data_IF_420696663914
#
_entry.id   IF_420696663914
#
_cell.length_a   1.000
_cell.length_b   1.000
_cell.length_c   1.000
_cell.angle_alpha   90.00
_cell.angle_beta   90.00
_cell.angle_gamma   90.00
#
_symmetry.space_group_name_H-M   'P 1'
#
loop_
_entity.id
_entity.type
_entity.pdbx_description
1 polymer ?
#
# COMPACT_ATOMS: atom_id res chain seq x y z
N UNK A 1 6.87 -23.79 2.12
CA UNK A 1 7.25 -23.78 0.44
C UNK A 1 7.74 -22.34 -0.23
N UNK A 2 8.65 -22.66 -1.18
CA UNK A 2 9.48 -21.12 -1.43
C UNK A 2 8.48 -19.98 -2.66
N UNK A 3 7.49 -21.02 -2.70
CA UNK A 3 6.36 -20.02 -3.59
C UNK A 3 4.82 -19.86 -3.36
N UNK A 4 4.34 -19.05 -2.86
CA UNK A 4 2.99 -19.03 -2.53
C UNK A 4 2.65 -17.88 -3.02
N UNK A 5 0.79 -18.30 -3.33
CA UNK A 5 -0.21 -17.14 -4.15
C UNK A 5 -0.69 -17.02 -2.90
N UNK A 6 -1.22 -16.09 -2.80
CA UNK A 6 -2.13 -15.47 -1.54
C UNK A 6 -3.05 -14.34 -2.26
N UNK A 7 -4.03 -13.77 -1.70
CA UNK A 7 -5.14 -12.76 -1.98
C UNK A 7 -4.14 -11.50 -1.44
N UNK A 8 -4.02 -10.57 -2.10
CA UNK A 8 -4.10 -9.10 -1.58
C UNK A 8 -4.74 -8.36 -1.40
N UNK A 9 -5.22 -7.01 -0.89
CA UNK A 9 -6.22 -6.31 -0.56
C UNK A 9 -5.47 -5.04 -0.39
N UNK A 10 -6.30 -4.02 -0.40
CA UNK A 10 -5.83 -2.79 -0.21
C UNK A 10 -6.76 -1.71 -0.12
N UNK A 11 -6.93 -0.59 0.28
CA UNK A 11 -7.68 0.35 0.06
C UNK A 11 -7.67 1.96 0.37
N UNK A 12 -8.04 2.83 -0.61
CA UNK A 12 -7.90 4.09 -0.26
C UNK A 12 -9.40 5.14 0.68
N UNK A 13 -8.69 5.82 1.17
CA UNK A 13 -9.78 6.79 1.88
C UNK A 13 -10.43 7.90 0.62
N UNK A 14 -12.09 8.50 1.27
CA UNK A 14 -12.20 9.49 0.27
C UNK A 14 -11.31 10.91 0.51
N UNK A 15 -11.67 11.44 -0.54
CA UNK A 15 -11.07 12.73 -0.55
C UNK A 15 -12.23 13.74 -0.84
N UNK A 16 -12.42 14.46 0.33
CA UNK A 16 -13.35 15.80 -0.15
C UNK A 16 -13.01 17.31 -1.16
N UNK A 17 -13.09 17.41 -1.70
CA UNK A 17 -12.12 18.02 -3.10
C UNK A 17 -12.31 19.44 -2.24
N UNK A 18 -13.66 19.96 -1.52
CA UNK A 18 -13.54 20.99 -1.16
C UNK A 18 -12.52 21.57 0.00
N UNK A 19 -12.60 20.53 0.22
CA UNK A 19 -11.06 20.47 1.43
C UNK A 19 -9.65 20.18 1.01
N UNK A 20 -9.64 19.97 -0.11
CA UNK A 20 -8.43 19.92 -0.74
C UNK A 20 -7.67 20.99 -1.75
N UNK A 21 -6.97 21.57 -1.78
CA UNK A 21 -7.02 23.16 -2.24
C UNK A 21 -6.45 22.75 -3.89
N UNK A 22 -5.87 21.53 -3.82
CA UNK A 22 -5.57 21.20 -4.80
C UNK A 22 -6.41 20.96 -6.36
N UNK A 23 -7.64 20.04 -5.59
CA UNK A 23 -8.96 19.35 -6.20
C UNK A 23 -10.21 20.31 -5.95
N UNK A 24 -10.07 21.61 -5.72
CA UNK A 24 -11.55 22.72 -5.04
C UNK A 24 -12.01 23.04 -6.59
N UNK A 25 -13.70 22.50 -6.34
CA UNK A 25 -14.46 22.39 -7.53
C UNK A 25 -14.24 21.47 -8.45
N UNK A 26 -13.40 20.13 -8.24
CA UNK A 26 -13.77 19.17 -8.82
C UNK A 26 -14.42 18.05 -8.20
N UNK A 27 -15.02 16.88 -8.64
CA UNK A 27 -15.59 15.49 -7.80
C UNK A 27 -14.77 15.17 -7.10
N UNK A 28 -15.30 14.96 -6.18
CA UNK A 28 -14.92 14.23 -5.04
C UNK A 28 -14.75 12.80 -4.82
N UNK A 29 -13.22 12.45 -4.63
CA UNK A 29 -12.61 11.03 -4.92
C UNK A 29 -13.51 10.24 -4.03
N UNK A 30 -14.04 8.68 -4.35
CA UNK A 30 -15.01 8.17 -3.74
C UNK A 30 -13.97 7.14 -2.99
N UNK A 31 -14.06 6.20 -1.90
CA UNK A 31 -13.22 5.65 -1.33
C UNK A 31 -12.70 4.15 -1.99
N UNK A 32 -12.10 4.10 -2.46
CA UNK A 32 -11.29 2.27 -4.00
C UNK A 32 -11.47 1.33 -2.57
N UNK A 33 -11.90 -0.08 -2.84
CA UNK A 33 -11.10 -1.00 -2.65
C UNK A 33 -10.20 -1.87 -3.73
N UNK A 34 -9.22 -2.36 -3.37
CA UNK A 34 -8.48 -3.12 -4.42
C UNK A 34 -8.07 -4.47 -3.97
N UNK A 35 -7.98 -5.69 -5.05
CA UNK A 35 -8.23 -6.46 -4.38
C UNK A 35 -7.46 -7.31 -5.46
N UNK A 36 -6.87 -8.62 -5.86
CA UNK A 36 -6.08 -9.26 -6.62
C UNK A 36 -5.22 -10.51 -5.70
N UNK A 37 -4.61 -10.84 -6.76
CA UNK A 37 -3.60 -12.21 -6.12
C UNK A 37 -2.06 -11.56 -6.33
N UNK A 38 -1.53 -11.89 -5.30
CA UNK A 38 0.50 -11.49 -4.59
C UNK A 38 1.00 -12.92 -5.33
N UNK A 39 2.39 -13.54 -5.67
CA UNK A 39 2.88 -14.42 -5.75
C UNK A 39 3.91 -14.15 -5.28
N UNK A 40 4.24 -14.71 -3.85
CA UNK A 40 5.12 -14.36 -3.02
C UNK A 40 6.47 -15.55 -3.30
N UNK A 41 7.52 -15.03 -3.18
CA UNK A 41 8.56 -15.72 -3.36
C UNK A 41 10.16 -15.78 -2.42
N UNK A 42 10.01 -16.33 -1.44
CA UNK A 42 11.07 -16.69 -0.46
C UNK A 42 12.29 -16.69 -1.28
N UNK A 43 13.05 -15.71 -1.45
CA UNK A 43 14.70 -14.99 -1.60
C UNK A 43 15.66 -16.16 -0.92
N UNK A 44 15.32 -15.90 0.50
CA UNK A 44 16.34 -16.40 1.47
C UNK A 44 15.88 -16.46 2.44
N UNK A 45 16.51 -17.38 3.55
CA UNK A 45 15.86 -17.55 5.03
C UNK A 45 17.01 -18.10 5.50
N UNK A 46 17.12 -17.52 6.74
CA UNK A 46 18.26 -17.76 7.79
C UNK A 46 18.35 -19.07 8.67
N UNK A 47 19.16 -19.90 8.51
CA UNK A 47 19.29 -21.61 9.87
C UNK A 47 18.40 -21.11 10.47
N UNK A 48 18.86 -20.14 11.25
CA UNK A 48 17.62 -19.78 12.65
C UNK A 48 16.58 -19.28 12.48
N UNK A 49 16.30 -19.42 11.21
CA UNK A 49 14.90 -18.66 10.82
C UNK A 49 14.02 -17.31 11.49
N UNK A 50 14.90 -16.23 11.82
CA UNK A 50 15.10 -15.45 12.20
C UNK A 50 15.13 -14.35 11.21
N UNK A 51 15.57 -14.38 10.14
CA UNK A 51 15.90 -13.32 9.13
C UNK A 51 14.58 -14.24 8.02
N UNK A 52 14.00 -13.56 7.34
CA UNK A 52 13.34 -13.82 5.87
C UNK A 52 13.44 -13.12 4.88
N UNK A 53 13.89 -13.13 3.74
CA UNK A 53 13.90 -12.37 2.35
C UNK A 53 12.82 -12.59 1.31
N UNK A 54 11.71 -12.04 1.25
CA UNK A 54 10.68 -12.19 0.15
C UNK A 54 10.68 -11.24 -0.58
N UNK A 55 10.25 -11.63 -2.18
CA UNK A 55 9.82 -10.82 -3.20
C UNK A 55 8.53 -10.74 -3.51
N UNK A 56 7.52 -9.84 -3.29
CA UNK A 56 6.07 -9.53 -3.04
C UNK A 56 5.42 -9.30 -4.42
N UNK A 57 4.75 -9.87 -5.52
CA UNK A 57 4.43 -9.78 -6.72
C UNK A 57 3.16 -9.10 -6.31
N UNK A 58 2.04 -8.07 -5.64
CA UNK A 58 1.06 -7.88 -5.97
C UNK A 58 0.84 -7.47 -7.09
N UNK A 59 -0.62 -7.62 -8.03
CA UNK A 59 -1.58 -7.55 -9.09
C UNK A 59 -2.82 -7.69 -8.49
N UNK A 60 -3.50 -5.49 -8.49
CA UNK A 60 -4.86 -5.84 -7.61
C UNK A 60 -5.59 -4.87 -8.79
N UNK A 61 -6.44 -5.43 -8.88
CA UNK A 61 -7.99 -4.31 -9.29
C UNK A 61 -8.45 -3.55 -8.74
N UNK A 62 -8.59 -1.98 -9.23
CA UNK A 62 -9.22 -1.43 -7.81
C UNK A 62 -10.53 -0.88 -7.85
N UNK A 63 -11.64 -0.48 -7.75
CA UNK A 63 -12.42 -0.31 -7.46
C UNK A 63 -13.45 0.72 -6.46
N UNK A 64 -14.45 1.21 -6.90
CA UNK A 64 -15.07 2.72 -6.20
C UNK A 64 -16.13 1.38 -5.29
N UNK A 65 -16.75 2.27 -4.43
CA UNK A 65 -17.52 1.08 -3.38
C UNK A 65 -18.61 2.11 -2.79
N UNK A 66 -18.67 3.47 -2.85
CA UNK A 66 -19.56 4.02 -2.33
C UNK A 66 -20.42 4.96 -3.55
N UNK A 67 -21.93 4.99 -4.05
CA UNK A 67 -22.47 5.44 -4.58
C UNK A 67 -22.30 4.71 -6.12
N UNK A 68 -21.90 3.17 -6.14
CA UNK A 68 -21.85 2.69 -7.23
C UNK A 68 -20.70 1.45 -7.36
N UNK A 69 -20.63 0.71 -7.93
CA UNK A 69 -19.13 -0.32 -7.82
C UNK A 69 -18.90 -0.45 -10.12
N UNK A 70 -17.49 0.81 -9.65
CA UNK A 70 -17.15 1.47 -10.95
C UNK A 70 -15.59 0.74 -10.92
N UNK A 71 -15.25 0.52 -11.78
CA UNK A 71 -13.35 -0.08 -12.08
C UNK A 71 -12.75 1.31 -12.04
N UNK A 72 -11.83 1.47 -11.34
CA UNK A 72 -10.77 2.44 -11.31
C UNK A 72 -9.49 1.98 -12.16
N UNK A 73 -9.06 0.86 -12.23
CA UNK A 73 -7.97 0.32 -12.94
C UNK A 73 -7.19 -0.55 -12.45
N UNK A 74 -6.28 -0.96 -12.22
CA UNK A 74 -5.03 -1.83 -12.11
C UNK A 74 -4.17 -1.20 -11.57
N UNK A 75 -3.33 -1.96 -9.99
CA UNK A 75 -1.94 -1.14 -9.74
C UNK A 75 -1.23 -2.74 -9.66
N UNK A 76 0.15 -2.27 -9.68
CA UNK A 76 1.15 -3.51 -9.80
C UNK A 76 2.16 -2.85 -8.81
N UNK A 77 2.52 -3.92 -7.70
CA UNK A 77 3.78 -3.04 -6.94
C UNK A 77 4.35 -3.96 -6.26
N UNK A 78 5.70 -4.28 -7.41
CA UNK A 78 6.58 -5.61 -7.03
C UNK A 78 7.19 -5.06 -5.38
N UNK A 79 7.57 -5.93 -4.21
CA UNK A 79 8.99 -5.08 -3.66
C UNK A 79 9.23 -6.27 -3.23
N UNK A 80 10.09 -6.39 -2.10
CA UNK A 80 11.47 -6.60 -1.18
C UNK A 80 10.59 -6.79 -0.20
N UNK A 81 10.82 -7.31 0.91
CA UNK A 81 9.96 -7.90 2.26
C UNK A 81 11.35 -8.45 3.00
N UNK A 82 12.23 -7.72 4.24
CA UNK A 82 12.84 -8.74 4.92
C UNK A 82 12.11 -8.27 6.53
N UNK A 83 11.83 -9.83 6.30
CA UNK A 83 11.19 -10.16 8.03
C UNK A 83 12.19 -10.42 9.10
N UNK A 84 12.59 -9.89 10.18
CA UNK A 84 13.32 -10.20 11.23
C UNK A 84 12.67 -10.56 12.27
N UNK A 85 12.40 -11.59 13.35
CA UNK A 85 12.03 -12.41 14.10
C UNK A 85 12.80 -11.90 15.54
N UNK A 86 11.98 -11.81 16.72
CA UNK A 86 13.22 -11.57 17.84
C UNK A 86 14.18 -10.47 17.64
N UNK A 87 13.50 -9.44 16.87
CA UNK A 87 14.88 -8.35 16.78
C UNK A 87 15.40 -7.59 18.19
N UNK A 88 16.86 -7.46 17.65
CA UNK A 88 17.40 -7.16 18.87
C UNK A 88 17.71 -7.81 20.26
N UNK A 89 17.80 -9.12 19.58
CA UNK A 89 17.41 -10.56 20.78
C UNK A 89 16.13 -10.24 21.53
N UNK A 90 14.93 -9.18 21.25
CA UNK A 90 13.63 -9.36 22.19
C UNK A 90 13.28 -10.55 21.62
N UNK A 91 12.47 -11.40 22.53
CA UNK A 91 11.65 -12.04 22.13
C UNK A 91 10.08 -11.78 21.85
N UNK A 92 9.62 -11.99 20.91
CA UNK A 92 8.15 -11.85 19.88
C UNK A 92 8.39 -10.19 19.43
N UNK A 93 9.53 -9.52 19.47
CA UNK A 93 9.56 -8.24 18.78
C UNK A 93 9.65 -8.41 17.37
N UNK A 94 9.19 -8.22 16.62
CA UNK A 94 9.27 -8.60 15.12
C UNK A 94 9.71 -7.47 14.38
N UNK A 95 10.51 -6.71 13.22
CA UNK A 95 11.00 -5.78 12.50
C UNK A 95 10.37 -6.11 10.89
N UNK A 96 9.74 -5.46 10.48
CA UNK A 96 9.77 -5.43 8.82
C UNK A 96 9.94 -4.46 8.04
N UNK A 97 10.65 -4.71 7.03
CA UNK A 97 11.21 -3.71 6.14
C UNK A 97 10.58 -4.14 4.51
N UNK A 98 9.87 -3.40 4.42
CA UNK A 98 9.53 -3.65 2.91
C UNK A 98 9.82 -2.15 2.20
N UNK A 99 10.38 -2.46 0.24
CA UNK A 99 10.64 -1.60 -0.46
C UNK A 99 10.46 -2.00 -1.86
N UNK A 100 9.62 -0.87 -2.71
CA UNK A 100 9.52 -1.13 -4.14
C UNK A 100 9.09 -0.41 -4.90
N UNK A 101 8.78 -0.40 -6.58
CA UNK A 101 8.37 0.46 -7.22
C UNK A 101 7.03 0.07 -7.03
N UNK A 102 5.71 1.06 -7.53
CA UNK A 102 4.58 0.95 -7.60
C UNK A 102 3.93 1.22 -9.31
N UNK A 103 3.34 0.62 -9.68
CA UNK A 103 3.09 0.84 -11.38
C UNK A 103 1.42 0.56 -11.30
N UNK A 104 0.78 2.26 -12.19
CA UNK A 104 -0.42 1.95 -12.68
C UNK A 104 -1.06 1.99 -13.29
N UNK A 105 -2.64 1.47 -14.10
CA UNK A 105 -2.77 1.82 -15.40
C UNK A 105 -3.23 3.21 -15.49
N UNK A 106 -3.53 3.80 -17.09
CA UNK A 106 -4.07 5.06 -17.19
C UNK A 106 -5.29 5.48 -16.29
N UNK A 107 -6.35 4.51 -15.82
CA UNK A 107 -7.22 4.88 -15.40
C UNK A 107 -7.23 5.01 -14.40
N UNK A 108 -6.42 4.23 -13.53
CA UNK A 108 -5.96 4.76 -12.02
C UNK A 108 -5.20 6.06 -11.61
N UNK A 109 -4.31 6.13 -13.07
CA UNK A 109 -3.81 7.55 -12.92
C UNK A 109 -4.98 8.68 -13.26
N UNK A 110 -5.07 8.77 -14.29
CA UNK A 110 -6.53 8.92 -14.36
C UNK A 110 -7.65 10.04 -13.13
N UNK A 111 -8.21 8.69 -12.46
CA UNK A 111 -9.05 8.53 -11.35
C UNK A 111 -8.19 10.04 -10.26
N UNK A 112 -6.91 9.65 -9.93
CA UNK A 112 -6.25 10.60 -9.01
C UNK A 112 -5.65 11.79 -9.52
N UNK A 113 -4.97 11.82 -10.84
CA UNK A 113 -4.10 13.01 -10.90
C UNK A 113 -4.67 13.43 -12.42
N UNK A 114 -5.55 13.20 -13.01
CA UNK A 114 -5.85 14.24 -14.30
C UNK A 114 -6.98 14.75 -13.89
N UNK A 115 -6.45 16.22 -14.91
CA UNK A 115 -7.76 17.45 -14.64
C UNK A 115 -8.37 17.93 -15.92
N UNK A 116 -9.55 17.50 -16.21
CA UNK A 116 -10.37 17.62 -17.34
C UNK A 116 -10.37 18.70 -18.04
N UNK A 117 -10.95 19.27 -18.80
CA UNK A 117 -11.15 20.60 -19.52
C UNK A 117 -12.02 21.39 -18.77
N UNK A 118 -12.86 21.23 -18.15
CA UNK A 118 -14.00 21.64 -17.57
C UNK A 118 -13.72 21.97 -15.52
N UNK A 119 -12.23 21.80 -15.35
CA UNK A 119 -12.24 22.25 -13.98
C UNK A 119 -10.59 22.43 -14.25
N UNK A 120 -10.25 23.26 -15.17
CA UNK A 120 -8.99 24.08 -15.33
C UNK A 120 -9.23 25.40 -15.12
N UNK A 121 -8.10 25.83 -14.56
CA UNK A 121 -8.10 27.37 -13.83
C UNK A 121 -6.88 27.66 -14.01
N UNK A 122 -6.88 29.30 -13.70
CA UNK A 122 -5.13 29.64 -13.85
C UNK A 122 -4.01 28.68 -13.51
N UNK A 123 -4.15 28.53 -12.15
CA UNK A 123 -3.32 27.69 -11.19
C UNK A 123 -3.56 26.08 -11.65
N UNK A 124 -3.86 25.61 -12.39
CA UNK A 124 -4.31 24.00 -12.72
C UNK A 124 -4.52 23.72 -13.99
N UNK A 125 -3.60 23.29 -14.84
CA UNK A 125 -3.60 23.63 -15.87
C UNK A 125 -4.30 21.99 -16.30
N UNK A 126 -5.17 22.03 -17.41
CA UNK A 126 -5.46 20.35 -18.40
C UNK A 126 -4.51 19.41 -18.06
N UNK A 127 -4.29 18.12 -17.80
CA UNK A 127 -3.28 17.08 -17.81
C UNK A 127 -4.48 15.48 -17.55
N UNK A 128 -3.69 14.89 -18.64
CA UNK A 128 -4.06 13.40 -18.79
C UNK A 128 -3.19 12.79 -18.44
N UNK A 129 -3.71 11.78 -17.25
CA UNK A 129 -2.62 11.48 -16.74
C UNK A 129 -1.73 9.65 -16.98
N UNK A 130 -0.77 9.37 -18.00
CA UNK A 130 -0.36 8.29 -18.70
C UNK A 130 -0.28 6.72 -17.47
N UNK A 131 -0.74 5.69 -17.81
CA UNK A 131 -0.11 4.36 -17.46
C UNK A 131 1.78 4.31 -17.30
N UNK A 132 1.71 3.84 -15.83
CA UNK A 132 3.39 3.59 -15.76
C UNK A 132 4.04 3.49 -14.45
N UNK A 133 4.97 4.06 -14.10
CA UNK A 133 5.69 4.00 -12.86
C UNK A 133 4.75 5.20 -12.06
N UNK A 134 4.38 4.82 -10.99
CA UNK A 134 3.67 5.64 -10.09
C UNK A 134 4.26 6.05 -8.85
N UNK A 135 6.16 5.44 -8.72
CA UNK A 135 6.30 6.01 -7.97
C UNK A 135 7.15 5.02 -7.17
N UNK A 136 7.74 5.21 -5.92
CA UNK A 136 8.43 4.20 -5.52
C UNK A 136 7.87 3.90 -3.22
N UNK A 137 7.94 3.00 -2.49
CA UNK A 137 7.14 3.08 -1.33
C UNK A 137 8.52 2.35 -0.18
N UNK A 138 8.56 3.03 0.61
CA UNK A 138 9.30 2.30 1.66
C UNK A 138 8.40 2.27 2.71
N UNK A 139 8.32 0.71 3.61
CA UNK A 139 7.72 0.80 4.68
C UNK A 139 8.70 0.13 5.70
N UNK A 140 8.58 0.36 6.86
CA UNK A 140 9.32 0.13 8.22
C UNK A 140 8.14 -0.12 9.43
N UNK A 141 7.72 -1.57 9.96
CA UNK A 141 7.07 -1.92 10.63
C UNK A 141 7.74 -2.41 12.08
N UNK A 142 7.09 -2.17 13.32
CA UNK A 142 7.64 -3.01 14.62
C UNK A 142 6.54 -3.29 15.04
N UNK A 143 6.56 -4.68 15.52
CA UNK A 143 5.52 -5.34 16.13
C UNK A 143 5.74 -6.37 16.95
N UNK A 144 4.87 -6.47 18.44
CA UNK A 144 5.10 -7.53 19.44
C UNK A 144 4.18 -7.94 19.80
N UNK A 145 4.14 -9.05 20.25
CA UNK A 145 2.78 -9.93 20.38
C UNK A 145 2.83 -10.20 21.82
N UNK A 146 2.15 -10.20 22.51
CA UNK A 146 2.04 -10.78 24.01
C UNK A 146 0.58 -11.62 23.69
N UNK A 147 0.78 -12.11 25.09
CA UNK A 147 -0.41 -13.40 25.23
C UNK A 147 -2.17 -13.21 24.60
N UNK A 148 -2.53 -12.19 25.27
CA UNK A 148 -3.86 -11.45 25.07
C UNK A 148 -3.56 -10.16 24.59
N UNK A 149 -2.93 -9.49 23.98
CA UNK A 149 -2.80 -8.74 22.72
C UNK A 149 -1.64 -8.75 21.80
N UNK A 150 -1.83 -8.17 20.91
CA UNK A 150 -0.75 -7.70 19.80
C UNK A 150 -0.82 -5.83 19.55
N UNK A 151 0.80 -5.22 19.46
CA UNK A 151 0.65 -3.78 19.61
C UNK A 151 1.79 -4.01 18.16
N UNK A 152 1.70 -3.06 17.54
CA UNK A 152 2.64 -2.86 16.33
C UNK A 152 2.27 -1.22 15.87
N UNK A 153 3.67 -0.95 15.43
CA UNK A 153 3.60 0.78 14.71
C UNK A 153 4.17 0.45 13.37
N UNK A 154 4.52 1.62 12.47
CA UNK A 154 4.85 1.41 11.28
C UNK A 154 5.16 2.90 10.90
N UNK A 155 5.69 3.19 10.10
CA UNK A 155 6.12 4.53 9.05
C UNK A 155 6.35 3.81 8.16
N UNK A 156 5.63 5.15 7.12
CA UNK A 156 5.46 4.78 5.15
C UNK A 156 6.37 5.93 4.81
N UNK A 157 7.45 5.73 3.88
CA UNK A 157 7.23 6.61 2.89
C UNK A 157 7.35 6.19 1.40
N UNK A 158 6.43 7.39 0.93
CA UNK A 158 6.29 7.12 -0.36
C UNK A 158 7.07 8.29 -1.13
N UNK A 159 7.40 7.76 -2.36
CA UNK A 159 8.21 9.03 -3.20
C UNK A 159 7.74 9.12 -4.79
N UNK A 160 7.36 10.53 -5.36
CA UNK A 160 6.66 10.17 -6.25
C UNK A 160 7.90 10.77 -7.48
N UNK A 161 8.91 10.98 -7.27
CA UNK A 161 9.68 11.51 -8.12
C UNK A 161 9.72 10.15 -9.06
N UNK A 162 9.77 10.81 -10.75
CA UNK A 162 9.95 10.28 -11.72
C UNK A 162 8.36 9.33 -12.35
N UNK A 163 7.41 10.15 -11.30
CA UNK A 163 6.31 9.31 -11.74
C UNK A 163 5.62 9.53 -13.56
N UNK A 164 4.84 8.65 -13.88
CA UNK A 164 4.22 9.68 -15.39
C UNK A 164 3.03 10.55 -14.98
N UNK A 165 2.77 10.84 -13.93
CA UNK A 165 1.84 11.95 -13.82
C UNK A 165 2.97 13.11 -12.57
N UNK A 166 3.85 12.77 -12.53
CA UNK A 166 4.92 14.03 -11.47
C UNK A 166 4.63 15.36 -11.70
N UNK A 167 4.28 15.58 -13.06
CA UNK A 167 3.87 16.94 -13.56
C UNK A 167 2.36 17.23 -13.41
N UNK A 168 1.63 16.33 -13.03
CA UNK A 168 -0.21 16.66 -12.40
C UNK A 168 -0.13 18.03 -11.74
N UNK A 169 -0.74 19.00 -11.42
CA UNK A 169 -0.93 20.21 -11.01
C UNK A 169 -1.66 19.82 -9.56
N UNK A 170 -2.38 17.93 -9.42
CA UNK A 170 -2.51 17.66 -8.16
C UNK A 170 -1.65 16.69 -7.33
N UNK A 171 -0.72 16.89 -8.07
CA UNK A 171 0.28 15.96 -7.31
C UNK A 171 1.46 17.25 -6.79
N UNK A 172 0.79 18.11 -5.56
CA UNK A 172 1.42 18.88 -4.82
C UNK A 172 3.03 18.42 -4.08
N UNK A 173 3.36 17.66 -3.80
CA UNK A 173 4.76 16.83 -3.14
C UNK A 173 4.84 15.38 -3.92
N UNK A 174 6.32 15.47 -3.96
CA UNK A 174 6.97 14.62 -4.26
C UNK A 174 7.09 13.41 -3.40
N UNK A 175 7.19 14.21 -2.50
CA UNK A 175 7.20 12.77 -1.22
C UNK A 175 6.01 13.03 -0.09
N UNK A 176 5.90 11.97 0.24
CA UNK A 176 4.69 11.45 1.59
C UNK A 176 4.94 10.78 2.40
N UNK A 177 4.54 10.87 3.83
CA UNK A 177 4.87 10.11 5.16
C UNK A 177 3.62 9.93 5.67
N UNK A 178 3.82 8.40 6.30
CA UNK A 178 2.65 8.54 7.06
C UNK A 178 3.20 7.34 8.01
N UNK A 179 2.62 7.57 9.61
CA UNK A 179 2.80 6.74 10.56
C UNK A 179 1.39 6.20 11.17
N UNK A 180 1.88 5.44 12.11
CA UNK A 180 0.49 4.31 12.27
C UNK A 180 0.97 3.45 13.96
N UNK A 181 -0.20 3.62 14.93
CA UNK A 181 0.09 2.60 15.95
C UNK A 181 -1.06 1.94 15.94
N UNK A 182 -1.15 0.37 16.18
CA UNK A 182 -2.41 -0.40 15.88
C UNK A 182 -2.31 -1.19 17.32
N UNK A 183 -3.04 -1.70 18.11
CA UNK A 183 -3.51 -2.66 19.39
C UNK A 183 -4.53 -3.64 19.26
N UNK A 184 -4.40 -4.59 18.96
CA UNK A 184 -5.67 -5.79 19.28
C UNK A 184 -5.48 -6.50 19.95
N UNK A 185 -6.78 -6.87 20.41
CA UNK A 185 -6.86 -7.65 21.42
C UNK A 185 -7.25 -9.28 20.87
N UNK A 186 -6.76 -10.03 21.62
CA UNK A 186 -7.16 -11.43 21.31
C UNK A 186 -8.34 -12.33 22.06
N UNK A 187 -9.39 -11.82 22.09
CA UNK A 187 -10.48 -11.81 22.96
C UNK A 187 -10.81 -13.76 22.94
N UNK A 188 -10.41 -14.53 22.16
CA UNK A 188 -10.45 -15.84 22.48
C UNK A 188 -9.50 -16.50 21.33
N UNK A 189 -8.95 -17.67 21.95
CA UNK A 189 -7.61 -18.68 21.28
C UNK A 189 -8.64 -19.71 21.26
N UNK A 190 -8.39 -20.75 19.98
CA UNK A 190 -8.72 -22.06 19.80
C UNK A 190 -8.07 -22.89 20.90
N UNK A 191 -8.69 -23.95 21.45
CA UNK A 191 -8.19 -24.97 21.98
C UNK A 191 -7.29 -26.10 21.70
N UNK A 192 -8.37 -25.81 20.23
CA UNK A 192 -7.29 -27.11 19.14
C UNK A 192 -6.34 -26.14 18.46
N UNK A 193 -4.81 -27.05 18.90
CA UNK A 193 -3.38 -26.64 18.13
C UNK A 193 -3.42 -27.33 17.36
N UNK A 194 -3.34 -26.75 16.44
CA UNK A 194 -2.70 -27.39 15.08
C UNK A 194 -1.19 -27.12 14.55
N UNK A 195 -0.36 -27.93 14.18
CA UNK A 195 0.83 -28.32 13.96
C UNK A 195 0.71 -26.96 12.93
N UNK A 196 1.25 -26.13 13.07
CA UNK A 196 2.06 -24.79 11.67
C UNK A 196 3.04 -25.92 10.64
N UNK A 197 2.54 -25.75 9.60
CA UNK A 197 3.33 -26.23 8.24
C UNK A 197 4.49 -24.82 8.45
N UNK A 198 5.62 -25.93 8.45
CA UNK A 198 6.52 -24.59 8.99
C UNK A 198 7.55 -24.41 7.16
#
# INVERSE_FOLDING_TARGET
DRIELNLSAGASVPVSSDDNDARRGMPDLQPTVELGPSLDLTLWRSQDRRFKLDLRLPARAAVTVIGGVDYVGWEFSPRLVLDVSDFAGHAGLNLGLLAGPMYGSERSHDYFYSVAPDYVTADRPAFDAEAGYAGSQVLMSLSKRYPTYWIGAFVRWDSLQGATFADSPLARSENYFAAGIGIAWILKKSSVLVEAEN
#
